data_IF_667474792537
#
_entry.id   IF_667474792537
#
_cell.length_a   1.000
_cell.length_b   1.000
_cell.length_c   1.000
_cell.angle_alpha   90.00
_cell.angle_beta   90.00
_cell.angle_gamma   90.00
#
_symmetry.space_group_name_H-M   'P 1'
#
loop_
_entity.id
_entity.type
_entity.pdbx_description
1 polymer ?
#
# COMPACT_ATOMS: atom_id res chain seq x y z
N UNK A 1 -6.77 -4.95 6.37
CA UNK A 1 -6.40 -6.83 5.69
C UNK A 1 -7.67 -7.45 4.91
N UNK A 2 -8.33 -7.82 5.74
CA UNK A 2 -9.24 -8.88 5.18
C UNK A 2 -10.26 -8.26 4.03
N UNK A 3 -10.34 -7.41 3.69
CA UNK A 3 -11.05 -6.52 2.55
C UNK A 3 -9.95 -6.35 1.47
N UNK A 4 -8.91 -5.86 1.85
CA UNK A 4 -8.04 -6.07 0.64
C UNK A 4 -7.43 -7.24 0.18
N UNK A 5 -7.15 -8.17 1.16
CA UNK A 5 -7.12 -9.41 0.59
C UNK A 5 -8.26 -9.86 -0.17
N UNK A 6 -9.56 -9.67 0.22
CA UNK A 6 -10.76 -10.37 -1.04
C UNK A 6 -10.35 -9.61 -1.94
N UNK A 7 -10.13 -8.30 -2.20
CA UNK A 7 -10.24 -7.86 -3.29
C UNK A 7 -9.17 -8.24 -4.63
N UNK A 8 -8.23 -8.85 -4.03
CA UNK A 8 -6.97 -9.24 -4.49
C UNK A 8 -7.27 -10.40 -5.44
N UNK A 9 -8.29 -11.28 -4.20
CA UNK A 9 -8.89 -12.85 -4.40
C UNK A 9 -9.75 -12.48 -5.86
N UNK A 10 -10.42 -11.20 -6.31
CA UNK A 10 -11.50 -11.13 -6.84
C UNK A 10 -11.22 -10.63 -7.95
N UNK A 11 -10.42 -9.75 -8.04
CA UNK A 11 -9.79 -9.25 -9.27
C UNK A 11 -8.65 -9.32 -9.98
N UNK A 12 -7.38 -10.18 -9.36
CA UNK A 12 -6.45 -10.60 -9.42
C UNK A 12 -5.94 -11.57 -10.41
N UNK A 13 -4.88 -11.94 -11.15
CA UNK A 13 -4.81 -13.37 -11.98
C UNK A 13 -4.17 -13.99 -10.75
N UNK A 14 -4.18 -15.42 -10.79
CA UNK A 14 -4.35 -16.73 -10.06
C UNK A 14 -2.50 -16.54 -9.17
N UNK A 15 -1.69 -16.05 -10.71
CA UNK A 15 -0.02 -15.93 -10.55
C UNK A 15 0.33 -14.62 -9.38
N UNK A 16 -0.52 -13.47 -9.46
CA UNK A 16 -0.56 -12.45 -8.38
C UNK A 16 -0.74 -12.38 -7.34
N UNK A 17 -2.16 -13.30 -7.29
CA UNK A 17 -2.49 -13.79 -5.92
C UNK A 17 -1.37 -14.51 -4.96
N UNK A 18 -0.91 -15.51 -5.63
CA UNK A 18 -0.01 -16.28 -5.39
C UNK A 18 1.09 -15.67 -4.66
N UNK A 19 1.77 -14.47 -5.67
CA UNK A 19 3.02 -13.76 -5.19
C UNK A 19 2.80 -13.10 -3.96
N UNK A 20 1.52 -12.62 -3.65
CA UNK A 20 0.86 -11.44 -2.76
C UNK A 20 0.91 -12.83 -1.58
N UNK A 21 0.31 -13.84 -1.67
CA UNK A 21 -0.16 -14.97 -0.53
C UNK A 21 1.27 -15.29 -0.08
N UNK A 22 2.22 -15.32 -1.09
CA UNK A 22 3.65 -15.87 -0.23
C UNK A 22 4.79 -14.54 0.40
N UNK A 23 4.24 -13.95 -0.23
CA UNK A 23 4.68 -12.60 1.08
C UNK A 23 4.06 -12.37 1.96
N UNK A 24 2.87 -12.92 1.93
CA UNK A 24 1.73 -12.49 3.76
C UNK A 24 2.52 -13.50 4.21
N UNK A 25 2.92 -14.88 3.90
CA UNK A 25 3.98 -15.86 4.99
C UNK A 25 4.77 -15.35 5.37
N UNK A 26 5.42 -14.21 4.80
CA UNK A 26 6.64 -14.08 5.32
C UNK A 26 6.68 -13.33 6.84
N UNK A 27 5.22 -12.81 6.59
CA UNK A 27 4.78 -11.25 8.36
C UNK A 27 4.75 -12.15 8.95
N UNK A 28 6.16 -11.60 10.00
CA UNK A 28 6.04 -12.58 11.27
C UNK A 28 5.19 -11.53 12.13
N UNK A 29 4.55 -12.06 13.06
CA UNK A 29 3.94 -11.39 14.27
C UNK A 29 4.38 -12.61 15.82
N UNK A 30 2.90 -12.47 16.55
CA UNK A 30 2.84 -13.62 17.56
C UNK A 30 2.55 -15.17 17.03
N UNK A 31 3.83 -15.54 16.91
CA UNK A 31 4.00 -17.37 16.68
C UNK A 31 2.81 -18.35 17.82
N UNK A 32 2.60 -18.99 17.21
CA UNK A 32 1.40 -19.87 17.83
C UNK A 32 1.56 -21.18 17.07
N UNK A 33 0.95 -22.19 17.93
CA UNK A 33 0.73 -23.66 16.74
C UNK A 33 -0.51 -24.13 16.96
N UNK A 34 -0.60 -24.52 15.44
CA UNK A 34 -1.84 -24.55 14.80
C UNK A 34 -1.72 -25.59 14.03
N UNK A 35 -3.22 -26.88 14.00
CA UNK A 35 -3.49 -28.35 13.17
C UNK A 35 -2.93 -27.20 11.54
N UNK A 36 -2.77 -28.15 11.10
CA UNK A 36 -2.38 -27.90 9.61
C UNK A 36 -2.70 -29.18 8.47
N UNK A 37 -3.40 -28.59 7.88
CA UNK A 37 -3.39 -29.89 6.62
C UNK A 37 -2.83 -30.07 5.83
N UNK A 38 -2.66 -31.77 5.22
CA UNK A 38 -3.76 -32.69 5.18
C UNK A 38 -3.94 -33.34 6.46
N UNK A 39 -2.83 -33.52 7.15
CA UNK A 39 -2.87 -34.34 8.56
C UNK A 39 -3.15 -34.05 9.94
N UNK A 40 -3.35 -32.91 9.86
CA UNK A 40 -3.61 -31.95 10.90
C UNK A 40 -2.66 -31.94 12.21
N UNK A 41 -1.09 -31.67 11.70
CA UNK A 41 -0.49 -31.87 12.42
C UNK A 41 0.05 -30.56 13.06
N UNK A 42 0.08 -30.31 14.25
CA UNK A 42 0.10 -29.08 15.26
C UNK A 42 1.93 -28.60 14.95
N UNK A 43 2.14 -27.68 13.63
CA UNK A 43 2.91 -27.19 13.26
C UNK A 43 3.08 -25.72 13.91
N UNK A 44 3.86 -25.35 14.03
CA UNK A 44 4.43 -23.64 14.66
C UNK A 44 4.24 -22.54 13.38
N UNK A 45 3.15 -21.62 14.07
CA UNK A 45 2.92 -20.94 12.74
C UNK A 45 3.78 -19.31 13.73
N UNK A 46 4.24 -18.56 12.40
CA UNK A 46 5.41 -17.20 13.14
C UNK A 46 4.17 -15.63 12.97
N UNK A 47 3.05 -16.20 12.75
CA UNK A 47 2.28 -14.93 13.22
C UNK A 47 0.51 -15.31 12.74
N UNK A 48 -0.36 -14.63 12.97
CA UNK A 48 -1.54 -15.14 12.14
C UNK A 48 -1.85 -14.60 10.97
N UNK A 49 -1.04 -13.25 10.01
CA UNK A 49 -1.16 -13.30 8.25
C UNK A 49 -0.49 -14.27 8.34
N UNK A 50 0.57 -15.10 9.01
CA UNK A 50 1.18 -16.10 8.38
C UNK A 50 0.59 -17.80 8.26
N UNK A 51 -0.32 -17.41 9.29
CA UNK A 51 -1.15 -18.48 9.14
C UNK A 51 -2.35 -18.68 8.15
N UNK A 52 -3.14 -17.59 7.75
CA UNK A 52 -3.70 -17.09 7.02
C UNK A 52 -3.56 -17.50 5.52
N UNK A 53 -2.32 -17.20 5.52
CA UNK A 53 -1.43 -16.97 3.97
C UNK A 53 -1.51 -18.50 3.57
N UNK A 54 -0.61 -19.03 5.12
CA UNK A 54 -0.35 -20.53 4.25
C UNK A 54 -1.65 -21.41 4.07
N UNK A 55 -2.72 -21.05 5.03
CA UNK A 55 -3.93 -21.84 4.52
C UNK A 55 -4.15 -21.22 2.71
N UNK A 56 -4.32 -20.11 2.78
CA UNK A 56 -4.94 -19.86 1.57
C UNK A 56 -4.30 -20.68 0.17
N UNK A 57 -3.17 -20.55 0.50
CA UNK A 57 -2.06 -21.35 -0.47
C UNK A 57 -2.18 -22.53 -0.68
N UNK A 58 -2.19 -23.78 0.35
CA UNK A 58 -3.04 -25.10 0.62
C UNK A 58 -4.00 -25.46 -0.41
N UNK A 59 -5.31 -23.82 0.37
CA UNK A 59 -6.83 -24.87 -0.44
C UNK A 59 -6.52 -23.93 -2.08
N UNK A 60 -5.98 -22.97 -2.39
CA UNK A 60 -6.72 -22.06 -3.68
C UNK A 60 -5.50 -23.05 -4.68
N UNK A 61 -4.92 -24.47 -4.24
CA UNK A 61 -4.23 -25.19 -5.47
C UNK A 61 -2.99 -23.97 -6.02
N UNK A 62 -2.32 -22.81 -5.01
CA UNK A 62 -1.53 -22.33 -5.16
C UNK A 62 -0.07 -22.73 -4.63
N UNK A 63 1.12 -23.11 -5.82
CA UNK A 63 1.76 -23.64 -5.36
C UNK A 63 3.06 -23.16 -4.23
N UNK A 64 3.09 -23.69 -2.83
CA UNK A 64 4.12 -22.86 -2.22
C UNK A 64 5.08 -22.38 -2.85
N UNK A 65 5.65 -21.48 -3.38
CA UNK A 65 7.05 -21.07 -4.30
C UNK A 65 7.99 -19.91 -3.27
N UNK A 66 9.50 -20.22 -3.09
CA UNK A 66 9.82 -19.18 -3.05
C UNK A 66 9.58 -17.86 -3.50
N UNK A 67 8.99 -17.01 -3.29
CA UNK A 67 8.79 -15.58 -3.91
C UNK A 67 10.18 -15.12 -3.72
N UNK A 68 10.98 -14.60 -3.87
CA UNK A 68 12.37 -14.09 -3.60
C UNK A 68 11.77 -13.16 -2.84
N UNK A 69 11.79 -12.56 -1.36
CA UNK A 69 11.56 -11.54 -0.69
C UNK A 69 11.72 -10.03 -1.19
N UNK A 70 11.05 -9.71 -2.14
CA UNK A 70 10.84 -8.12 -2.40
C UNK A 70 10.72 -7.61 -1.75
N UNK A 71 11.30 -7.49 -0.59
CA UNK A 71 11.43 -6.24 0.47
C UNK A 71 11.72 -5.35 -0.83
N UNK A 72 10.21 -4.96 -0.93
CA UNK A 72 10.47 -3.23 -1.75
C UNK A 72 11.06 -2.36 -1.32
N UNK A 73 12.57 -2.70 -1.75
CA UNK A 73 13.70 -2.38 -1.64
C UNK A 73 13.72 -0.70 -1.07
N UNK A 74 13.64 -0.34 0.21
CA UNK A 74 13.45 0.84 0.47
C UNK A 74 15.03 1.44 0.16
N UNK A 75 14.70 1.67 -1.53
CA UNK A 75 15.45 2.85 -2.32
C UNK A 75 15.01 4.44 -2.55
N UNK A 76 15.14 5.23 -1.64
CA UNK A 76 14.14 6.46 -1.65
C UNK A 76 14.14 7.40 -0.51
N UNK A 77 13.58 8.99 -0.67
CA UNK A 77 13.66 9.43 0.54
C UNK A 77 12.53 8.96 1.64
N UNK A 78 12.77 9.18 2.69
CA UNK A 78 11.66 8.45 3.84
C UNK A 78 11.19 9.10 4.56
N UNK A 79 9.73 8.91 4.44
CA UNK A 79 8.81 10.52 5.15
C UNK A 79 8.35 9.62 6.19
N UNK A 80 8.42 9.84 7.96
CA UNK A 80 7.65 9.11 8.94
C UNK A 80 6.80 10.12 9.61
N UNK A 81 5.87 9.43 10.17
CA UNK A 81 4.88 10.17 11.39
C UNK A 81 4.55 9.09 12.36
N UNK A 82 4.76 9.40 13.46
CA UNK A 82 3.94 8.89 14.85
C UNK A 82 2.36 9.28 14.80
N UNK A 83 2.39 7.72 15.44
CA UNK A 83 0.64 7.44 15.29
C UNK A 83 0.36 7.12 16.75
N UNK A 84 -0.49 7.91 17.19
CA UNK A 84 -0.67 7.56 19.06
C UNK A 84 -1.77 6.15 18.18
N UNK A 85 -2.08 5.25 19.13
CA UNK A 85 -2.99 3.94 18.97
C UNK A 85 -4.04 4.57 20.32
N UNK A 86 -5.00 5.46 20.22
CA UNK A 86 -5.85 5.69 21.52
C UNK A 86 -6.65 4.53 22.48
N UNK A 87 -6.70 3.45 21.82
CA UNK A 87 -7.09 2.20 22.40
C UNK A 87 -5.72 1.49 23.31
N UNK A 88 -4.67 1.70 22.67
CA UNK A 88 -3.76 1.17 23.75
C UNK A 88 -2.62 1.71 24.31
N UNK A 89 -3.04 3.29 24.04
CA UNK A 89 -2.32 4.19 24.31
C UNK A 89 -0.50 4.13 24.00
N UNK A 90 -0.15 3.42 23.49
CA UNK A 90 1.20 2.94 22.25
C UNK A 90 1.49 3.73 20.94
N UNK A 91 2.62 4.53 20.72
CA UNK A 91 2.65 4.77 19.53
C UNK A 91 3.55 4.02 19.12
N UNK A 92 3.14 4.38 17.56
CA UNK A 92 3.53 3.85 16.51
C UNK A 92 4.06 4.13 15.43
N UNK A 93 5.00 4.70 14.28
CA UNK A 93 5.63 5.29 13.25
C UNK A 93 5.18 4.74 12.61
N UNK A 94 4.42 5.55 11.46
CA UNK A 94 4.64 4.74 9.75
C UNK A 94 5.37 5.36 9.33
N UNK A 95 6.04 4.47 8.10
CA UNK A 95 7.25 5.10 6.94
C UNK A 95 6.66 5.06 5.84
N UNK A 96 7.06 5.75 4.70
CA UNK A 96 6.63 5.46 3.49
C UNK A 96 7.97 6.07 2.99
N UNK A 97 8.58 5.10 1.78
CA UNK A 97 9.50 5.45 1.06
C UNK A 97 9.19 6.00 -0.26
N UNK A 98 9.56 7.11 -0.74
CA UNK A 98 9.05 7.78 -1.77
C UNK A 98 10.54 7.91 -2.44
N UNK A 99 11.17 7.30 -3.22
CA UNK A 99 11.90 7.45 -4.57
C UNK A 99 11.75 8.56 -5.47
N UNK A 100 12.70 9.24 -5.86
CA UNK A 100 12.58 9.98 -7.53
C UNK A 100 11.71 8.67 -8.19
N UNK A 101 11.28 8.94 -9.03
CA UNK A 101 11.45 8.27 -10.15
C UNK A 101 10.39 8.92 -11.48
N UNK A 102 11.05 9.08 -12.66
CA UNK A 102 11.11 10.10 -13.97
C UNK A 102 10.78 11.54 -13.05
N UNK A 103 11.76 12.17 -11.63
CA UNK A 103 11.73 13.12 -11.60
C UNK A 103 10.56 13.45 -10.94
N UNK A 104 9.91 13.14 -10.55
CA UNK A 104 8.73 13.00 -9.64
C UNK A 104 8.98 12.09 -8.11
N UNK A 105 8.92 12.49 -7.07
CA UNK A 105 8.43 11.33 -5.60
C UNK A 105 7.61 10.89 -6.16
N UNK A 106 7.73 9.20 -5.56
CA UNK A 106 6.40 8.38 -5.35
C UNK A 106 6.49 7.37 -4.63
N UNK A 107 5.37 7.38 -4.05
CA UNK A 107 5.27 6.40 -2.82
C UNK A 107 5.46 4.89 -3.27
N UNK A 108 6.76 3.95 -2.87
CA UNK A 108 7.07 2.74 -3.20
C UNK A 108 6.43 1.68 -2.41
N UNK A 109 6.75 2.11 -0.99
CA UNK A 109 6.71 0.91 0.18
C UNK A 109 6.64 1.39 1.19
N UNK A 110 5.42 0.95 2.43
CA UNK A 110 4.70 1.73 3.69
C UNK A 110 5.18 0.54 4.16
N UNK A 111 5.73 0.49 5.60
CA UNK A 111 6.34 -0.22 6.52
C UNK A 111 5.56 0.55 7.66
N UNK A 112 5.29 -0.50 9.14
CA UNK A 112 5.11 0.54 10.42
C UNK A 112 6.53 -0.11 11.37
N UNK A 113 6.73 0.69 12.38
CA UNK A 113 8.03 0.61 13.38
C UNK A 113 6.70 0.83 15.01
N UNK A 114 7.55 0.23 15.58
CA UNK A 114 7.05 0.58 17.10
C UNK A 114 5.91 -0.90 17.60
N UNK A 115 4.89 -0.47 18.44
CA UNK A 115 3.90 -1.45 18.97
C UNK A 115 2.64 -1.21 18.15
N UNK A 116 2.28 -2.07 17.22
CA UNK A 116 1.26 -1.93 16.76
C UNK A 116 0.42 -3.47 16.29
N UNK A 117 -0.77 -3.63 16.21
CA UNK A 117 -1.29 -4.53 15.79
C UNK A 117 -0.71 -5.68 14.40
N UNK A 118 -0.38 -6.40 14.61
CA UNK A 118 -0.09 -7.63 13.47
C UNK A 118 -0.38 -7.39 12.54
N UNK A 119 -2.30 -7.39 12.16
CA UNK A 119 -2.78 -7.31 10.95
C UNK A 119 -2.55 -6.34 9.97
N UNK A 120 -1.67 -5.33 10.52
CA UNK A 120 -1.42 -3.98 9.98
C UNK A 120 -0.09 -3.70 9.06
N UNK A 121 0.38 -5.26 9.65
CA UNK A 121 1.75 -5.66 8.84
C UNK A 121 1.32 -6.19 7.42
N UNK A 122 0.33 -7.00 7.60
CA UNK A 122 -0.17 -7.81 6.41
C UNK A 122 -1.01 -6.82 5.78
N UNK A 123 -1.51 -5.93 6.04
CA UNK A 123 -2.23 -4.56 5.34
C UNK A 123 -1.00 -4.00 4.59
N UNK A 124 0.48 -3.17 5.42
CA UNK A 124 0.84 -2.41 4.77
C UNK A 124 1.80 -3.69 3.41
N UNK A 125 2.28 -4.99 4.11
CA UNK A 125 2.48 -5.56 3.18
C UNK A 125 1.72 -5.71 1.26
N UNK A 126 0.41 -6.04 1.69
CA UNK A 126 -0.08 -5.68 0.51
C UNK A 126 -0.05 -4.59 -0.61
N UNK A 127 -0.40 -3.45 0.35
CA UNK A 127 -0.27 -1.96 -0.03
C UNK A 127 1.22 -1.78 -0.82
N UNK A 128 2.20 -1.81 -0.16
CA UNK A 128 2.91 -2.16 -0.98
C UNK A 128 3.76 -3.00 -2.15
N UNK A 129 3.11 -3.80 -2.44
CA UNK A 129 2.74 -4.95 -3.46
C UNK A 129 1.83 -4.06 -4.50
N UNK A 130 1.09 -3.27 -4.27
CA UNK A 130 0.45 -2.52 -5.42
C UNK A 130 0.70 -1.33 -5.49
N UNK A 131 1.60 -0.78 -5.16
CA UNK A 131 2.48 0.25 -4.87
C UNK A 131 3.85 0.19 -5.90
N UNK A 132 4.30 -0.78 -5.55
CA UNK A 132 5.94 -0.64 -6.54
C UNK A 132 4.98 -1.44 -8.28
N UNK A 133 3.80 -1.64 -8.69
CA UNK A 133 3.20 -1.77 -9.28
C UNK A 133 3.28 -0.38 -10.53
N UNK A 134 3.51 0.15 -11.75
CA UNK A 134 3.57 0.80 -12.57
C UNK A 134 1.82 1.14 -12.50
N UNK A 135 1.33 0.61 -12.64
CA UNK A 135 -0.20 0.89 -12.48
C UNK A 135 -0.92 1.28 -11.31
N UNK A 136 -1.49 2.58 -10.83
CA UNK A 136 -1.68 2.82 -10.13
C UNK A 136 -3.14 2.69 -10.01
N UNK A 137 -3.50 1.93 -11.00
CA UNK A 137 -5.59 1.49 -10.24
C UNK A 137 -5.10 0.78 -9.46
N UNK A 138 -4.29 -0.01 -9.28
CA UNK A 138 -4.53 -0.91 -8.59
C UNK A 138 -4.52 -0.35 -6.83
N UNK A 139 -3.54 0.92 -6.37
CA UNK A 139 -3.51 0.89 -5.55
C UNK A 139 -4.94 1.76 -5.04
N UNK A 140 -5.22 2.80 -6.17
CA UNK A 140 -6.15 2.97 -5.99
C UNK A 140 -7.97 2.66 -5.53
N UNK A 141 -7.81 1.69 -6.22
CA UNK A 141 -8.94 0.50 -5.89
C UNK A 141 -8.81 -0.14 -4.95
N UNK A 142 -7.72 -0.35 -3.86
CA UNK A 142 -7.80 -0.70 -2.68
C UNK A 142 -7.49 0.78 -1.53
N UNK A 143 -6.92 1.90 -2.18
CA UNK A 143 -7.28 3.18 -0.92
C UNK A 143 -8.83 3.25 -1.09
N UNK A 144 -9.82 2.93 -2.19
CA UNK A 144 -11.46 2.97 -1.93
C UNK A 144 -12.03 2.43 -1.39
N UNK A 145 -11.90 1.30 -1.91
CA UNK A 145 -12.27 -0.05 -1.09
C UNK A 145 -11.90 0.28 0.30
N UNK A 146 -10.80 0.66 1.23
CA UNK A 146 -10.56 1.07 2.50
C UNK A 146 -10.60 2.61 3.47
N UNK A 147 -11.27 3.27 2.45
CA UNK A 147 -11.96 5.05 2.65
C UNK A 147 -13.23 4.82 2.27
N UNK A 148 -13.95 4.69 3.57
CA UNK A 148 -15.19 5.64 3.22
C UNK A 148 -15.62 6.91 3.48
N UNK A 149 -16.15 7.15 2.40
CA UNK A 149 -16.88 8.64 2.36
C UNK A 149 -17.84 9.34 3.63
N UNK A 150 -18.07 9.96 4.64
CA UNK A 150 -18.39 10.01 5.58
C UNK A 150 -19.71 11.42 5.06
N UNK A 151 -20.12 11.69 4.20
CA UNK A 151 -20.49 12.99 3.50
C UNK A 151 -20.00 14.45 3.76
N UNK A 152 -20.00 15.31 2.94
CA UNK A 152 -19.24 16.58 2.88
C UNK A 152 -20.42 17.42 3.15
N UNK A 153 -20.16 18.64 4.11
CA UNK A 153 -20.65 20.08 4.56
C UNK A 153 -19.98 20.19 3.14
N UNK A 154 -20.22 21.29 2.28
CA UNK A 154 -20.07 22.49 1.72
C UNK A 154 -18.58 21.94 0.38
N UNK A 155 -18.71 20.60 0.07
CA UNK A 155 -17.97 20.10 -1.23
C UNK A 155 -16.89 19.78 -1.07
N UNK A 156 -16.53 19.74 0.02
CA UNK A 156 -15.21 19.08 0.68
C UNK A 156 -15.38 17.66 1.16
N UNK A 157 -14.20 16.91 0.56
CA UNK A 157 -14.58 15.11 0.61
C UNK A 157 -14.11 15.01 2.07
N UNK A 158 -14.52 14.27 2.92
CA UNK A 158 -14.43 14.03 4.33
C UNK A 158 -14.46 12.18 4.29
N UNK A 159 -12.96 12.18 4.75
CA UNK A 159 -13.34 10.37 4.45
C UNK A 159 -13.68 9.99 6.20
N UNK A 160 -14.17 9.01 6.33
CA UNK A 160 -14.21 8.20 7.95
C UNK A 160 -13.00 7.40 8.35
N UNK A 161 -12.38 8.02 9.05
CA UNK A 161 -11.25 7.32 10.15
C UNK A 161 -11.63 7.02 11.47
N UNK A 162 -12.18 6.12 11.11
CA UNK A 162 -12.40 5.16 12.46
C UNK A 162 -12.04 4.03 12.78
N UNK A 163 -11.25 3.66 11.98
CA UNK A 163 -10.30 2.74 12.60
C UNK A 163 -8.24 2.68 11.86
N UNK A 164 -7.49 2.26 12.36
CA UNK A 164 -5.65 2.19 11.93
C UNK A 164 -5.82 2.17 10.05
N UNK A 165 -6.77 1.04 9.87
CA UNK A 165 -6.48 1.05 8.80
C UNK A 165 -6.52 1.88 7.47
N UNK A 166 -8.01 2.45 7.62
CA UNK A 166 -8.73 3.88 7.14
C UNK A 166 -7.27 4.69 7.23
N UNK A 167 -7.03 4.97 8.58
CA UNK A 167 -5.87 6.19 8.59
C UNK A 167 -4.28 6.14 7.83
N UNK A 168 -3.72 4.28 8.00
CA UNK A 168 -3.15 4.49 6.90
C UNK A 168 -3.29 4.48 5.86
N UNK A 169 -4.46 4.53 5.02
CA UNK A 169 -5.21 4.52 3.73
C UNK A 169 -4.71 5.71 3.57
N UNK A 170 -5.69 6.64 4.36
CA UNK A 170 -5.69 8.23 4.65
C UNK A 170 -4.15 8.69 4.11
N UNK A 171 -3.49 8.82 4.77
CA UNK A 171 -1.84 9.36 4.88
C UNK A 171 -1.35 8.61 3.59
N UNK A 172 -1.40 7.44 3.43
CA UNK A 172 -1.06 7.24 2.08
C UNK A 172 -1.79 8.02 0.91
N UNK A 173 -2.82 8.12 1.10
CA UNK A 173 -3.94 9.04 0.07
C UNK A 173 -3.19 10.31 -0.10
N UNK A 174 -2.71 11.50 0.93
CA UNK A 174 -2.08 12.84 1.29
C UNK A 174 -0.72 12.82 0.55
N UNK A 175 0.00 11.90 0.96
CA UNK A 175 1.35 11.31 -0.07
C UNK A 175 1.12 11.39 -1.25
N UNK A 176 0.14 10.42 -2.28
CA UNK A 176 0.04 10.49 -3.18
C UNK A 176 -0.30 12.00 -3.96
N UNK A 177 -1.71 12.33 -3.27
CA UNK A 177 -1.90 13.80 -3.62
C UNK A 177 -0.97 14.84 -3.21
N UNK A 178 0.25 15.05 -2.46
CA UNK A 178 1.28 15.88 -2.37
C UNK A 178 1.88 16.11 -3.62
N UNK A 179 2.22 14.18 -4.27
CA UNK A 179 3.14 13.89 -5.32
C UNK A 179 2.09 14.17 -6.59
N UNK A 180 0.81 14.87 -6.26
CA UNK A 180 0.16 14.79 -7.83
C UNK A 180 -0.64 13.52 -8.61
N UNK A 181 -0.44 12.46 -8.06
CA UNK A 181 -0.36 10.95 -8.77
C UNK A 181 -2.04 10.56 -8.55
N UNK A 182 -2.80 11.33 -7.66
CA UNK A 182 -4.32 11.30 -6.88
C UNK A 182 -4.60 12.51 -6.30
N UNK A 183 -5.80 12.30 -7.03
CA UNK A 183 -6.83 13.91 -6.30
C UNK A 183 -7.67 13.34 -5.40
N UNK A 184 -8.25 13.84 -4.55
CA UNK A 184 -9.09 14.26 -3.04
C UNK A 184 -9.90 13.27 -3.20
N UNK A 185 -10.31 12.63 -4.28
CA UNK A 185 -11.35 11.60 -5.23
C UNK A 185 -10.57 9.95 -5.55
N UNK A 186 -9.27 10.15 -4.97
CA UNK A 186 -8.73 8.85 -5.62
C UNK A 186 -8.60 8.54 -7.33
N UNK A 187 -8.61 9.59 -7.92
CA UNK A 187 -8.65 9.28 -8.93
C UNK A 187 -7.29 9.81 -9.72
N UNK A 188 -6.42 8.28 -10.32
CA UNK A 188 -5.30 8.51 -10.63
C UNK A 188 -5.37 9.76 -11.91
N UNK A 189 -4.19 10.63 -11.45
CA UNK A 189 -4.00 12.10 -12.40
C UNK A 189 -2.94 11.30 -13.37
N UNK A 190 -2.85 11.86 -14.78
CA UNK A 190 -2.44 11.49 -15.61
C UNK A 190 -0.72 11.83 -15.58
N UNK A 191 -0.50 11.92 -16.12
CA UNK A 191 1.43 11.98 -16.03
C UNK A 191 1.59 13.63 -16.99
N UNK A 192 0.65 13.30 -17.99
CA UNK A 192 1.19 14.19 -19.00
C UNK A 192 0.70 15.83 -18.18
N UNK A 193 0.38 15.74 -17.20
CA UNK A 193 -0.55 17.44 -16.62
C UNK A 193 0.24 17.65 -15.83
N UNK A 194 1.73 17.67 -15.71
CA UNK A 194 2.63 18.16 -14.86
C UNK A 194 3.47 18.91 -15.87
N UNK A 195 2.57 20.22 -16.10
CA UNK A 195 4.27 21.14 -15.97
C UNK A 195 5.26 21.20 -15.25
N UNK A 196 6.59 21.12 -15.30
CA UNK A 196 7.40 21.45 -14.65
C UNK A 196 7.59 23.06 -14.71
N UNK A 197 6.94 24.05 -14.34
CA UNK A 197 7.56 25.69 -14.50
C UNK A 197 8.94 25.46 -13.65
N UNK A 198 9.99 25.58 -14.55
CA UNK A 198 11.55 26.55 -14.56
C UNK A 198 11.09 27.71 -13.26
N UNK A 199 11.27 27.82 -12.35
CA UNK A 199 10.97 29.03 -11.74
C UNK A 199 12.28 29.83 -11.93
N UNK A 200 13.36 29.74 -12.70
CA UNK A 200 14.62 30.11 -13.13
C UNK A 200 14.34 30.73 -14.16
N UNK A 201 13.79 30.95 -15.36
CA UNK A 201 13.68 31.20 -16.63
C UNK A 201 12.68 32.83 -16.62
N UNK A 202 13.48 34.16 -16.84
CA UNK A 202 13.00 35.11 -16.53
C UNK A 202 11.30 35.31 -17.93
N UNK A 203 10.80 35.96 -17.32
CA UNK A 203 9.01 35.76 -17.70
C UNK A 203 9.00 36.76 -18.96
N UNK A 204 10.27 36.65 -20.05
CA UNK A 204 9.73 37.32 -21.20
C UNK A 204 9.74 36.44 -22.58
N UNK A 205 9.75 35.23 -22.74
CA UNK A 205 9.92 34.46 -23.94
C UNK A 205 8.43 33.75 -24.07
N UNK A 206 7.56 34.36 -25.09
CA UNK A 206 6.34 33.65 -25.12
C UNK A 206 6.61 32.77 -26.59
N UNK A 207 7.19 31.44 -25.94
CA UNK A 207 7.84 30.31 -26.43
C UNK A 207 7.12 29.13 -26.14
N UNK A 208 5.88 28.51 -27.09
CA UNK A 208 5.38 26.96 -26.67
C UNK A 208 6.14 26.03 -26.08
N UNK A 209 4.99 25.54 -25.44
CA UNK A 209 5.17 23.70 -25.05
C UNK A 209 6.10 22.81 -25.65
N UNK A 210 6.94 22.72 -24.73
CA UNK A 210 7.11 21.32 -24.81
C UNK A 210 6.53 20.23 -24.39
N UNK A 211 5.90 19.84 -25.75
CA UNK A 211 5.28 18.58 -25.20
C UNK A 211 6.42 17.24 -25.23
N UNK A 212 6.71 16.41 -24.07
CA UNK A 212 7.57 15.33 -24.42
C UNK A 212 7.04 14.29 -25.10
N UNK A 213 6.83 14.17 -26.30
CA UNK A 213 6.03 13.19 -26.44
C UNK A 213 7.84 11.85 -26.05
N UNK A 214 6.97 11.18 -25.68
CA UNK A 214 8.07 9.84 -25.42
C UNK A 214 6.98 9.04 -26.07
N UNK A 215 7.70 7.89 -27.03
CA UNK A 215 7.39 6.79 -27.91
C UNK A 215 7.62 5.62 -27.09
#
# INVERSE_FOLDING_TARGET
FAKVLTLDLQQEMPDKVQEKLNMLESVAGRGFRMAFPPTGEKQMMIGQVNAIAKLLLYRGGFMMSDTPLTQYQLKGDIWSVDVLNPYTQTVFTIKISEPMIDGRKRPSCIWLEGQHPEILDGLCTLLSADMSSPDLSRIAIKLKALLELQSSMKGMIEYRLDNLSAYIAYVLLKRYELHFHMDDRINVMPYTNVLSFDSNKPSNDRGYSHVLEVG
#
